data_IF_537566904892
#
_entry.id   IF_537566904892
#
_cell.length_a   1.000
_cell.length_b   1.000
_cell.length_c   1.000
_cell.angle_alpha   90.00
_cell.angle_beta   90.00
_cell.angle_gamma   90.00
#
_symmetry.space_group_name_H-M   'P 1'
#
loop_
_entity.id
_entity.type
_entity.pdbx_description
1 polymer ?
#
# COMPACT_ATOMS: atom_id res chain seq x y z
N UNK A 1 21.25 -6.48 -7.71
CA UNK A 1 19.89 -6.11 -8.05
C UNK A 1 19.92 -4.44 -9.10
N UNK A 2 19.04 -4.47 -9.63
CA UNK A 2 19.03 -3.03 -9.79
C UNK A 2 17.93 -2.57 -9.65
N UNK A 3 17.15 -1.27 -9.07
CA UNK A 3 16.08 -0.67 -9.20
C UNK A 3 14.98 -0.93 -9.91
N UNK A 4 15.24 -1.24 -11.27
CA UNK A 4 14.54 -1.59 -12.28
C UNK A 4 13.85 -3.03 -12.07
N UNK A 5 14.90 -4.24 -11.96
CA UNK A 5 14.31 -5.03 -11.85
C UNK A 5 13.77 -5.76 -10.22
N UNK A 6 14.31 -4.43 -9.56
CA UNK A 6 13.80 -5.14 -8.24
C UNK A 6 12.48 -4.58 -8.14
N UNK A 7 11.88 -3.23 -8.98
CA UNK A 7 10.54 -2.91 -9.26
C UNK A 7 9.72 -3.80 -9.97
N UNK A 8 10.03 -4.20 -10.65
CA UNK A 8 9.74 -5.45 -11.53
C UNK A 8 9.13 -7.03 -10.63
N UNK A 9 10.22 -7.26 -9.58
CA UNK A 9 9.99 -8.59 -8.88
C UNK A 9 8.91 -7.94 -8.21
N UNK A 10 8.70 -6.95 -7.45
CA UNK A 10 7.75 -6.63 -5.96
C UNK A 10 6.25 -6.11 -7.03
N UNK A 11 6.61 -5.44 -8.21
CA UNK A 11 4.83 -5.51 -9.42
C UNK A 11 4.73 -6.85 -9.18
N UNK A 12 5.58 -7.81 -9.63
CA UNK A 12 5.17 -9.33 -9.90
C UNK A 12 4.36 -9.69 -8.40
N UNK A 13 5.25 -9.59 -7.27
CA UNK A 13 4.49 -10.52 -6.08
C UNK A 13 2.78 -9.30 -6.02
N UNK A 14 2.91 -7.95 -6.17
CA UNK A 14 1.15 -7.39 -6.14
C UNK A 14 0.49 -8.25 -6.79
N UNK A 15 0.81 -8.37 -8.16
CA UNK A 15 0.09 -8.77 -9.06
C UNK A 15 -0.44 -10.52 -9.10
N UNK A 16 0.66 -11.42 -8.58
CA UNK A 16 0.49 -12.57 -7.83
C UNK A 16 -0.57 -12.23 -6.83
N UNK A 17 -0.48 -11.74 -6.04
CA UNK A 17 -1.79 -11.77 -4.95
C UNK A 17 -2.90 -10.31 -5.16
N UNK A 18 -3.22 -10.31 -6.11
CA UNK A 18 -4.13 -9.84 -7.00
C UNK A 18 -4.58 -8.26 -7.15
N UNK A 19 -3.82 -7.85 -7.18
CA UNK A 19 -3.29 -6.13 -7.35
C UNK A 19 -3.81 -6.41 -8.46
N UNK A 20 -4.63 -5.47 -9.03
CA UNK A 20 -4.82 -4.77 -10.21
C UNK A 20 -5.05 -3.47 -10.90
N UNK A 21 -4.55 -3.06 -12.08
CA UNK A 21 -4.46 -1.77 -12.04
C UNK A 21 -5.98 -0.89 -12.34
N UNK A 22 -6.07 0.53 -11.25
CA UNK A 22 -6.50 1.04 -11.35
C UNK A 22 -6.27 2.68 -11.20
N UNK A 23 -7.12 3.34 -11.98
CA UNK A 23 -6.38 4.82 -12.70
C UNK A 23 -4.85 5.29 -12.72
N UNK A 24 -4.18 3.52 -13.03
CA UNK A 24 -2.52 4.27 -13.44
C UNK A 24 -1.60 3.64 -12.28
N UNK A 25 -2.37 3.17 -11.06
CA UNK A 25 -1.88 2.55 -9.47
C UNK A 25 -2.46 0.97 -9.77
N UNK A 26 -1.49 0.52 -8.61
CA UNK A 26 -1.74 -1.23 -8.33
C UNK A 26 -2.75 -0.70 -7.24
N UNK A 27 -4.15 -1.68 -7.48
CA UNK A 27 -4.78 -1.43 -6.09
C UNK A 27 -5.15 -3.16 -5.75
N UNK A 28 -5.63 -3.34 -4.60
CA UNK A 28 -6.12 -4.48 -4.34
C UNK A 28 -7.58 -4.22 -3.28
N UNK A 29 -8.35 -5.36 -3.52
CA UNK A 29 -9.70 -5.58 -2.61
C UNK A 29 -9.63 -6.62 -1.78
N UNK A 30 -9.95 -5.60 -0.30
CA UNK A 30 -9.67 -6.21 0.65
C UNK A 30 -11.15 -6.19 1.56
N UNK A 31 -12.32 -7.50 1.31
CA UNK A 31 -13.87 -7.26 2.13
C UNK A 31 -14.30 -5.64 1.13
N UNK A 32 -14.24 -4.92 1.98
CA UNK A 32 -14.84 -3.44 1.85
C UNK A 32 -14.16 -2.21 1.78
N UNK A 33 -12.67 -2.73 2.00
CA UNK A 33 -11.77 -1.99 2.04
C UNK A 33 -10.87 -1.78 0.35
N UNK A 34 -10.41 -0.83 -0.16
CA UNK A 34 -9.70 -0.86 -1.19
C UNK A 34 -7.83 -0.60 -0.93
N UNK A 35 -6.69 -0.82 -0.90
CA UNK A 35 -5.47 -0.83 -0.75
C UNK A 35 -4.86 -0.41 -2.25
N UNK A 36 -4.43 0.75 -1.96
CA UNK A 36 -3.74 1.01 -3.49
C UNK A 36 -1.90 0.81 -2.83
N UNK A 37 -1.24 0.25 -3.79
CA UNK A 37 0.02 -0.33 -3.76
C UNK A 37 0.86 0.34 -4.29
N UNK A 38 2.05 1.02 -4.53
CA UNK A 38 3.13 1.71 -5.11
C UNK A 38 4.34 1.65 -5.05
N UNK A 39 4.93 1.17 -5.66
CA UNK A 39 6.96 1.05 -5.35
C UNK A 39 7.42 2.25 -5.54
N UNK A 40 8.01 2.57 -5.11
CA UNK A 40 8.79 4.28 -5.73
C UNK A 40 10.35 3.95 -5.04
N UNK A 41 11.35 4.56 -5.93
CA UNK A 41 12.98 4.68 -5.23
C UNK A 41 12.96 5.86 -4.88
N UNK A 42 13.94 5.66 -3.57
CA UNK A 42 14.12 6.76 -2.63
C UNK A 42 15.56 7.47 -3.28
N UNK A 43 14.94 7.93 -4.35
CA UNK A 43 16.25 9.01 -4.93
C UNK A 43 16.83 8.56 -6.42
N UNK A 44 17.77 9.01 -7.08
CA UNK A 44 18.59 8.70 -8.39
C UNK A 44 19.74 7.87 -8.09
N UNK A 45 19.51 7.07 -9.13
CA UNK A 45 20.77 5.96 -9.73
C UNK A 45 19.96 4.45 -9.47
N UNK A 46 21.11 3.69 -9.73
CA UNK A 46 20.26 2.11 -10.37
C UNK A 46 20.46 1.19 -8.76
N UNK A 47 20.69 1.67 -8.41
CA UNK A 47 20.45 1.50 -6.67
C UNK A 47 20.09 2.15 -5.56
N UNK A 48 19.33 3.00 -5.65
CA UNK A 48 18.10 3.50 -4.84
C UNK A 48 17.99 2.69 -4.24
N UNK A 49 17.23 2.96 -2.78
CA UNK A 49 16.59 2.50 -1.99
C UNK A 49 15.22 2.17 -2.50
N UNK A 50 14.54 1.11 -2.31
CA UNK A 50 12.86 1.20 -2.95
C UNK A 50 12.03 1.08 -1.00
N UNK A 51 10.81 1.59 -1.48
CA UNK A 51 9.86 1.76 -0.37
C UNK A 51 8.42 1.18 -1.30
N UNK A 52 8.11 1.04 -0.45
CA UNK A 52 6.26 0.62 -0.66
C UNK A 52 5.34 1.67 0.26
N UNK A 53 4.72 2.09 -0.74
CA UNK A 53 3.22 3.03 -0.17
C UNK A 53 2.31 2.29 -0.63
N UNK A 54 1.59 2.46 0.63
CA UNK A 54 0.38 1.52 0.99
C UNK A 54 -0.75 2.93 1.21
N UNK A 55 -1.46 2.24 1.10
CA UNK A 55 -2.38 3.48 1.16
C UNK A 55 -4.37 2.43 1.48
N UNK A 56 -4.71 3.38 2.06
CA UNK A 56 -6.58 2.49 2.97
C UNK A 56 -7.46 3.16 2.13
N UNK A 57 -8.45 3.32 1.18
CA UNK A 57 -9.58 3.58 0.95
C UNK A 57 -10.56 3.14 1.38
N UNK A 58 -12.28 4.18 1.71
CA UNK A 58 -13.05 3.51 1.79
C UNK A 58 -13.90 4.10 1.10
N UNK A 59 -14.98 3.25 0.79
CA UNK A 59 -16.30 3.95 0.13
C UNK A 59 -17.13 4.78 0.59
N UNK A 60 -17.21 4.57 1.80
CA UNK A 60 -17.22 5.59 2.65
C UNK A 60 -16.76 7.43 2.92
N UNK A 61 -15.77 7.45 2.31
CA UNK A 61 -14.57 8.56 1.98
C UNK A 61 -14.76 8.83 0.42
N UNK A 62 -15.66 9.14 -0.10
CA UNK A 62 -15.86 9.95 -1.99
C UNK A 62 -15.10 11.12 -1.58
N UNK A 63 -14.24 11.54 -3.13
CA UNK A 63 -14.29 10.64 -3.98
C UNK A 63 -13.19 9.62 -3.68
N UNK A 64 -13.30 8.68 -4.61
CA UNK A 64 -12.11 7.53 -5.21
C UNK A 64 -10.87 8.08 -5.33
N UNK A 65 -9.44 7.50 -4.70
CA UNK A 65 -8.08 8.36 -4.73
C UNK A 65 -8.19 8.15 -6.70
N UNK A 66 -6.98 9.32 -6.84
CA UNK A 66 -6.92 9.51 -8.36
C UNK A 66 -5.02 9.08 -8.38
N UNK A 67 -4.76 9.81 -7.43
CA UNK A 67 -2.92 9.19 -7.66
C UNK A 67 -2.52 8.66 -6.43
N UNK A 68 -3.47 7.20 -6.38
CA UNK A 68 -2.93 6.05 -5.61
C UNK A 68 -2.81 6.05 -4.19
N UNK A 69 -1.74 5.36 -4.03
CA UNK A 69 -1.46 5.15 -2.26
C UNK A 69 -1.57 6.73 -1.72
N UNK A 70 -0.43 7.58 -2.11
CA UNK A 70 -0.70 8.66 -1.49
C UNK A 70 -1.75 9.36 -1.62
N UNK A 71 -2.64 9.55 -2.27
CA UNK A 71 -3.97 10.27 -2.41
C UNK A 71 -4.79 9.39 -1.23
N UNK A 72 -4.94 8.49 -0.10
CA UNK A 72 -5.45 7.57 0.37
C UNK A 72 -6.22 8.48 1.70
N UNK A 73 -6.99 8.47 2.58
CA UNK A 73 -6.77 8.97 3.64
C UNK A 73 -6.06 8.07 4.76
N UNK A 74 -5.87 6.92 4.20
CA UNK A 74 -4.35 6.42 5.12
C UNK A 74 -3.38 5.97 4.33
N UNK A 75 -2.17 6.19 4.59
CA UNK A 75 -1.36 5.95 3.74
C UNK A 75 -0.09 5.80 5.18
N UNK A 76 0.80 4.60 4.27
CA UNK A 76 1.88 4.19 5.31
C UNK A 76 2.72 4.25 4.37
N UNK A 77 4.27 4.14 4.77
CA UNK A 77 5.41 4.36 3.53
C UNK A 77 6.42 3.00 4.67
N UNK A 78 6.55 2.35 3.78
CA UNK A 78 7.55 0.57 4.08
C UNK A 78 9.14 0.91 3.26
N UNK A 79 10.26 1.15 4.20
CA UNK A 79 11.27 0.66 3.01
C UNK A 79 11.24 -0.57 2.61
N UNK A 80 11.75 -1.03 1.72
CA UNK A 80 12.18 -2.44 1.31
C UNK A 80 13.74 -2.15 1.33
N UNK A 81 14.02 -3.57 2.07
CA UNK A 81 15.35 -3.88 2.46
C UNK A 81 15.60 -4.88 1.82
N UNK A 82 16.79 -5.56 2.20
CA UNK A 82 17.42 -6.75 0.71
C UNK A 82 16.57 -7.36 0.24
N UNK A 83 15.66 -8.20 0.94
CA UNK A 83 14.77 -8.79 0.44
C UNK A 83 12.90 -8.00 0.04
N UNK A 84 12.93 -7.76 -1.13
CA UNK A 84 12.17 -6.41 -1.28
C UNK A 84 10.48 -7.35 -1.88
N UNK A 85 10.95 -8.31 -2.48
CA UNK A 85 9.22 -9.28 -2.57
C UNK A 85 8.77 -10.06 -1.33
N UNK A 86 9.62 -10.31 -0.56
CA UNK A 86 9.45 -10.75 1.04
C UNK A 86 9.02 -10.03 1.60
N UNK A 87 9.64 -8.70 1.78
CA UNK A 87 9.03 -7.76 2.51
C UNK A 87 7.80 -7.22 2.13
N UNK A 88 7.80 -7.39 0.96
CA UNK A 88 6.13 -7.02 -0.31
C UNK A 88 5.13 -8.06 0.90
N UNK A 89 5.76 -9.45 0.78
CA UNK A 89 4.63 -11.12 0.99
C UNK A 89 4.07 -10.09 2.18
N UNK A 90 4.96 -9.70 3.66
CA UNK A 90 4.85 -9.63 4.94
C UNK A 90 4.02 -8.53 4.56
N UNK A 91 3.82 -7.16 4.10
CA UNK A 91 2.49 -6.49 4.24
C UNK A 91 1.38 -6.46 3.62
N UNK A 92 1.54 -6.95 2.37
CA UNK A 92 0.31 -7.94 1.96
C UNK A 92 -0.83 -8.50 2.64
N UNK A 93 0.33 -9.80 3.64
CA UNK A 93 -0.14 -10.74 4.32
C UNK A 93 -1.21 -9.66 5.29
N UNK A 94 -0.18 -8.88 5.89
CA UNK A 94 -1.15 -7.75 6.58
C UNK A 94 -2.05 -6.86 6.22
N UNK A 95 -2.08 -6.49 5.36
CA UNK A 95 -3.04 -5.78 4.94
C UNK A 95 -4.50 -6.59 4.09
N UNK A 96 -3.98 -7.70 3.60
CA UNK A 96 -5.19 -8.68 3.40
C UNK A 96 -5.58 -8.85 4.40
N UNK A 97 -5.48 -9.31 5.82
CA UNK A 97 -6.14 -9.44 6.91
C UNK A 97 -7.25 -8.15 7.19
N UNK A 98 -7.10 -6.93 6.99
CA UNK A 98 -7.82 -5.83 6.83
C UNK A 98 -8.68 -5.57 5.52
N UNK A 99 -10.17 -5.82 6.36
CA UNK A 99 -11.25 -5.87 5.03
C UNK A 99 -12.15 -4.76 5.72
N UNK A 100 -12.47 -4.56 6.59
CA UNK A 100 -13.45 -3.23 7.22
C UNK A 100 -12.68 -2.44 8.10
N UNK A 101 -13.72 -1.31 7.92
CA UNK A 101 -13.01 -0.25 9.08
C UNK A 101 -13.24 -0.49 10.51
N UNK A 102 -13.55 -1.33 11.21
CA UNK A 102 -13.61 -1.61 12.32
C UNK A 102 -12.47 -2.70 12.61
N UNK A 103 -11.88 -3.36 11.78
CA UNK A 103 -10.91 -4.37 11.63
C UNK A 103 -10.19 -3.30 11.56
N UNK A 104 -9.91 -2.46 10.92
CA UNK A 104 -8.40 -1.49 10.51
C UNK A 104 -8.59 -0.51 12.22
N UNK A 105 -9.72 -0.29 12.63
CA UNK A 105 -9.82 0.48 13.74
C UNK A 105 -8.54 0.04 15.08
N UNK A 106 -9.06 -1.34 14.87
CA UNK A 106 -8.78 -2.72 16.00
C UNK A 106 -6.93 -2.37 15.49
N UNK A 107 -6.92 -2.95 14.45
CA UNK A 107 -5.12 -2.97 13.31
C UNK A 107 -4.41 -2.22 13.36
N UNK A 108 -5.08 -0.55 13.67
CA UNK A 108 -3.96 0.05 13.34
C UNK A 108 -3.01 0.19 13.71
N UNK A 109 -2.31 -0.21 14.58
CA UNK A 109 -1.21 -0.02 15.81
C UNK A 109 0.00 -0.59 15.23
N UNK A 110 -0.92 -1.93 14.31
CA UNK A 110 0.06 -2.86 13.21
C UNK A 110 0.69 -2.04 11.89
N UNK A 111 0.02 -1.19 11.40
CA UNK A 111 0.78 -0.14 10.53
C UNK A 111 1.80 1.31 10.99
N UNK A 112 2.94 0.81 11.31
CA UNK A 112 4.10 1.38 11.37
C UNK A 112 3.96 2.69 10.79
N UNK A 113 3.68 3.86 11.51
CA UNK A 113 4.04 5.15 10.63
C UNK A 113 2.89 5.88 9.83
N UNK A 114 1.77 4.88 9.66
CA UNK A 114 0.50 5.18 9.27
C UNK A 114 -0.07 6.81 9.84
N UNK A 115 0.04 7.10 8.63
CA UNK A 115 -0.58 8.99 8.47
C UNK A 115 -2.32 8.41 8.11
N UNK A 116 -2.87 8.95 9.33
CA UNK A 116 -4.65 8.72 8.87
C UNK A 116 -4.88 10.51 9.08
N UNK A 117 -5.81 10.45 7.85
CA UNK A 117 -6.37 11.65 7.81
C UNK A 117 -7.79 11.71 8.79
N UNK A 118 -8.24 13.01 8.88
CA UNK A 118 -8.90 13.37 10.05
C UNK A 118 -9.99 12.69 9.57
N UNK A 119 -10.81 12.43 8.08
CA UNK A 119 -12.06 12.29 7.71
C UNK A 119 -12.41 10.71 8.34
N UNK A 120 -10.99 9.94 7.98
CA UNK A 120 -10.86 8.43 7.93
C UNK A 120 -11.19 8.24 9.76
N UNK A 121 -9.92 8.84 10.24
CA UNK A 121 -9.83 8.90 12.21
C UNK A 121 -11.64 9.28 12.40
N UNK A 122 -12.40 9.57 11.72
CA UNK A 122 -13.70 10.04 12.57
C UNK A 122 -14.69 8.97 12.10
N UNK A 123 -14.15 7.93 11.64
CA UNK A 123 -14.75 7.04 11.23
C UNK A 123 -14.22 5.43 11.80
N UNK A 124 -13.49 5.24 12.33
CA UNK A 124 -12.59 4.53 12.87
C UNK A 124 -12.95 4.20 14.38
#
# INVERSE_FOLDING_TARGET
MTVSQARAAVVKVLKARGAKPRRGHLRLSVGDLFWYVDVLAEGVGPHAPLRLEVGCWSPFLPPEPDGGAVDCPLLVELPLGAEPEADTERVLDLVGGIGDLATLGERLGELPGALVDRALRDLL
#
